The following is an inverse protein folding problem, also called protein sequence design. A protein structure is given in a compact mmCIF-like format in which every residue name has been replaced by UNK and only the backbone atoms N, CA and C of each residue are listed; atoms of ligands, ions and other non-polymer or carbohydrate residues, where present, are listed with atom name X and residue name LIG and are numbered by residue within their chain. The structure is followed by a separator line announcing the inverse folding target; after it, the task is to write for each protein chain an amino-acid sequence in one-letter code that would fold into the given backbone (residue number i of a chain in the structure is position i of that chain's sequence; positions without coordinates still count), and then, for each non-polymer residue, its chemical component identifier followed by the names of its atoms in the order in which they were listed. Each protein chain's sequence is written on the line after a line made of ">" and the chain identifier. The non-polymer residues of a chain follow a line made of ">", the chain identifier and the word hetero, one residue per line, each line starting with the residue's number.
data_IF_157660622808
#
_entry.id   IF_157660622808
#
_cell.length_a   1.000
_cell.length_b   1.000
_cell.length_c   1.000
_cell.angle_alpha   90.00
_cell.angle_beta   90.00
_cell.angle_gamma   90.00
#
_symmetry.space_group_name_H-M   'P 1'
#
loop_
_entity.id
_entity.type
_entity.pdbx_description
1 polymer ?
#
# COMPACT_ATOMS: atom_id res chain seq x y z
N UNK A 1 -2.44 -3.81 -0.34
CA UNK A 1 -0.89 -2.80 -0.79
C UNK A 1 -0.39 -3.28 -1.95
N UNK A 2 0.34 -2.11 -2.74
CA UNK A 2 0.58 -2.41 -4.23
C UNK A 2 2.08 -2.37 -4.34
N UNK A 3 2.88 -3.36 -5.02
CA UNK A 3 4.02 -3.27 -5.61
C UNK A 3 4.41 -2.55 -6.67
N UNK A 4 5.73 -1.81 -6.69
CA UNK A 4 6.34 -0.65 -7.31
C UNK A 4 5.94 -1.40 -9.29
N UNK A 5 5.68 -2.15 -9.09
CA UNK A 5 5.13 -2.76 -10.40
C UNK A 5 3.60 -2.74 -11.06
N UNK A 6 3.39 -2.89 -10.26
CA UNK A 6 1.56 -2.32 -9.89
C UNK A 6 1.28 -0.72 -10.06
N UNK A 7 2.42 0.11 -9.74
CA UNK A 7 1.94 1.45 -10.05
C UNK A 7 2.44 1.36 -11.25
N UNK A 8 3.36 0.88 -12.07
CA UNK A 8 3.91 1.49 -13.16
C UNK A 8 2.71 0.64 -14.43
N UNK A 9 2.08 -0.37 -13.84
CA UNK A 9 0.72 -0.72 -14.98
C UNK A 9 -0.76 -0.06 -14.67
N UNK A 10 -0.54 0.59 -13.32
CA UNK A 10 -1.65 1.68 -12.80
C UNK A 10 -1.36 2.81 -14.02
N UNK A 11 -0.03 3.37 -13.60
CA UNK A 11 0.25 4.20 -14.72
C UNK A 11 -0.02 4.35 -15.72
N UNK A 12 0.19 3.48 -16.73
CA UNK A 12 0.45 3.04 -17.93
C UNK A 12 -1.21 2.58 -18.15
N UNK A 13 -1.79 2.51 -17.09
CA UNK A 13 -3.82 2.22 -17.36
C UNK A 13 -4.26 3.93 -17.82
N UNK A 14 -3.56 4.35 -16.40
CA UNK A 14 -3.92 5.50 -16.59
C UNK A 14 -3.65 6.30 -18.19
N UNK A 15 -2.52 6.34 -18.66
CA UNK A 15 -2.25 6.83 -20.20
C UNK A 15 -3.12 6.49 -20.68
N UNK A 16 -3.79 4.91 -21.10
CA UNK A 16 -4.61 5.11 -21.54
C UNK A 16 -5.88 5.72 -21.78
N UNK A 17 -6.62 5.70 -19.88
CA UNK A 17 -7.99 6.49 -19.48
C UNK A 17 -7.92 7.79 -19.56
N UNK A 18 -6.14 8.23 -19.60
CA UNK A 18 -6.33 10.41 -19.74
C UNK A 18 -6.73 10.43 -21.37
N UNK A 19 -6.30 9.20 -22.41
CA UNK A 19 -6.26 9.46 -23.48
C UNK A 19 -8.23 9.57 -23.65
N UNK A 20 -9.10 8.86 -22.92
CA UNK A 20 -10.49 8.53 -23.40
C UNK A 20 -11.30 9.76 -22.35
N UNK A 21 -10.73 9.37 -20.68
CA UNK A 21 -11.38 10.87 -20.53
C UNK A 21 -10.94 12.25 -19.89
N UNK A 22 -9.95 12.17 -20.92
CA UNK A 22 -9.58 13.71 -20.15
C UNK A 22 -8.53 13.60 -18.68
N UNK A 23 -8.48 12.30 -18.19
CA UNK A 23 -8.12 12.10 -16.81
C UNK A 23 -6.37 12.48 -16.77
N UNK A 24 -5.66 13.62 -16.40
CA UNK A 24 -3.96 14.15 -16.25
C UNK A 24 -3.61 13.51 -15.05
N UNK A 25 -2.32 12.62 -14.86
CA UNK A 25 -2.04 12.80 -13.53
C UNK A 25 -1.34 13.84 -12.67
N UNK A 26 -2.35 14.21 -12.21
CA UNK A 26 -1.78 15.31 -11.23
C UNK A 26 -0.52 15.41 -10.36
N UNK A 27 0.07 14.48 -9.62
CA UNK A 27 1.20 13.98 -9.08
C UNK A 27 1.76 13.08 -8.81
N UNK A 28 2.51 12.63 -8.79
CA UNK A 28 3.29 10.89 -8.63
C UNK A 28 4.05 11.47 -7.28
N UNK A 29 3.99 10.27 -6.32
CA UNK A 29 4.81 10.32 -5.26
C UNK A 29 5.69 9.09 -4.99
N UNK A 30 7.32 9.63 -4.59
CA UNK A 30 7.92 8.51 -4.08
C UNK A 30 7.42 7.89 -3.23
N UNK A 31 7.44 6.60 -2.94
CA UNK A 31 7.37 5.90 -1.76
C UNK A 31 8.15 6.24 -0.71
N UNK A 32 8.29 6.20 0.74
CA UNK A 32 9.13 6.20 1.53
C UNK A 32 9.66 4.66 2.57
N UNK A 33 10.63 4.25 2.84
CA UNK A 33 10.80 3.07 3.22
C UNK A 33 10.82 3.21 4.82
N UNK A 34 9.92 2.55 5.75
CA UNK A 34 9.75 2.43 6.82
C UNK A 34 9.56 0.93 7.36
N UNK A 35 9.17 1.19 8.85
CA UNK A 35 8.91 -0.13 9.40
C UNK A 35 7.65 -0.01 10.14
N UNK A 36 7.08 -0.66 10.02
CA UNK A 36 5.19 -0.83 11.13
C UNK A 36 5.61 -2.25 11.87
N UNK A 37 4.31 -2.40 12.39
CA UNK A 37 4.04 -3.49 13.67
C UNK A 37 5.07 -4.03 14.27
N UNK A 38 5.59 -5.52 14.36
CA UNK A 38 6.76 -5.81 15.30
C UNK A 38 8.06 -5.81 14.38
N UNK A 39 8.70 -5.17 13.03
CA UNK A 39 9.46 -4.30 12.52
C UNK A 39 9.51 -4.53 11.53
N UNK A 40 8.43 -5.39 10.89
CA UNK A 40 8.19 -5.37 9.06
C UNK A 40 8.45 -4.13 8.24
N UNK A 41 9.59 -4.36 7.28
CA UNK A 41 9.93 -3.24 6.31
C UNK A 41 8.96 -3.14 5.39
N UNK A 42 8.74 -1.62 4.91
CA UNK A 42 7.23 -1.33 4.35
C UNK A 42 7.76 -0.22 3.38
N UNK A 43 7.19 0.08 2.57
CA UNK A 43 7.17 1.28 1.53
C UNK A 43 5.91 1.89 1.81
N UNK A 44 5.71 2.74 2.09
CA UNK A 44 4.54 4.02 2.69
C UNK A 44 4.55 5.15 1.29
N UNK A 45 3.23 4.90 0.47
CA UNK A 45 2.97 5.85 -0.33
C UNK A 45 1.85 7.12 0.42
N UNK A 46 1.01 6.65 1.34
CA UNK A 46 -0.12 7.18 1.52
C UNK A 46 0.41 7.69 3.22
N UNK A 47 -0.30 8.59 4.15
CA UNK A 47 0.37 8.28 5.46
C UNK A 47 1.45 9.61 5.70
N UNK A 48 2.31 10.01 4.65
CA UNK A 48 3.12 10.73 4.69
C UNK A 48 2.31 12.27 4.93
N UNK A 49 1.20 12.64 4.39
CA UNK A 49 0.63 13.72 4.32
C UNK A 49 -1.15 13.31 4.05
N UNK A 50 -2.07 13.37 5.62
CA UNK A 50 -2.86 13.14 5.68
C UNK A 50 -4.37 13.13 5.03
N UNK A 51 -4.29 14.63 4.30
CA UNK A 51 -5.14 15.43 3.39
C UNK A 51 -5.10 15.46 1.87
N UNK A 52 -4.09 14.99 1.50
CA UNK A 52 -3.40 14.99 -0.32
C UNK A 52 -4.27 13.32 -0.52
N UNK A 53 -4.37 12.55 0.05
CA UNK A 53 -5.23 11.60 -0.44
C UNK A 53 -6.75 11.16 0.19
N UNK A 54 -7.54 12.10 0.67
CA UNK A 54 -8.83 11.53 1.18
C UNK A 54 -9.39 11.23 0.14
N UNK A 55 -10.23 9.91 0.53
CA UNK A 55 -9.92 9.26 1.98
C UNK A 55 -9.57 8.22 2.56
N UNK A 56 -8.10 7.76 1.20
CA UNK A 56 -7.45 7.31 1.97
C UNK A 56 -6.18 7.39 2.67
N UNK A 57 -6.20 6.63 3.98
CA UNK A 57 -5.51 7.30 5.43
C UNK A 57 -4.42 6.94 5.23
N UNK A 58 -3.93 5.74 4.45
CA UNK A 58 -2.80 4.74 4.49
C UNK A 58 -2.51 4.04 3.31
N UNK A 59 -1.57 3.92 2.39
CA UNK A 59 -0.87 2.92 1.61
C UNK A 59 0.40 2.13 1.92
N UNK A 60 -0.02 1.26 2.34
CA UNK A 60 1.74 0.20 3.14
C UNK A 60 2.25 -0.61 1.80
N UNK A 61 3.10 -0.73 1.16
CA UNK A 61 3.60 -1.84 0.70
C UNK A 61 4.28 -2.86 1.06
N UNK A 62 4.29 -3.86 1.66
CA UNK A 62 5.51 -4.52 2.12
C UNK A 62 5.58 -6.16 0.91
N UNK A 63 6.81 -6.25 1.33
CA UNK A 63 6.60 -7.91 0.97
C UNK A 63 8.40 -8.22 0.58
N UNK A 64 9.08 -8.88 0.36
CA UNK A 64 11.05 -8.89 0.40
C UNK A 64 11.14 -10.80 0.06
N UNK A 65 12.31 -11.00 -0.44
CA UNK A 65 12.77 -12.70 -1.09
C UNK A 65 13.29 -12.54 0.78
N UNK A 66 13.97 -11.32 1.57
CA UNK A 66 14.44 -11.74 2.95
C UNK A 66 13.01 -11.76 3.70
N UNK A 67 13.54 -13.31 4.22
CA UNK A 67 12.07 -13.45 5.03
C UNK A 67 12.38 -12.64 6.48
N UNK A 68 13.28 -11.96 7.00
CA UNK A 68 14.07 -11.02 8.08
C UNK A 68 12.78 -10.05 8.30
N UNK A 69 12.91 -9.36 6.42
CA UNK A 69 11.71 -8.06 6.43
C UNK A 69 10.57 -7.69 7.50
N UNK A 70 10.14 -9.58 7.29
CA UNK A 70 8.50 -9.44 7.34
C UNK A 70 8.14 -10.47 8.18
N UNK A 71 8.73 -11.30 8.71
CA UNK A 71 8.72 -12.37 9.75
C UNK A 71 7.77 -12.11 11.05
N UNK A 72 8.58 -10.96 11.50
CA UNK A 72 7.89 -10.48 12.82
C UNK A 72 6.43 -10.32 12.63
N UNK A 73 5.55 -9.98 11.74
CA UNK A 73 4.74 -9.42 11.24
C UNK A 73 3.62 -8.36 11.87
N UNK A 74 2.54 -8.42 12.71
CA UNK A 74 2.31 -7.23 12.79
C UNK A 74 1.05 -8.17 13.91
N UNK A 75 1.39 -7.21 15.35
CA UNK A 75 0.59 -7.88 16.43
C UNK A 75 -0.38 -7.68 16.11
N UNK A 76 -1.68 -8.29 16.78
CA UNK A 76 -2.92 -7.59 17.32
C UNK A 76 -3.07 -6.43 17.67
N UNK A 77 -3.92 -5.35 17.06
CA UNK A 77 -4.00 -3.87 17.27
C UNK A 77 -5.67 -3.60 16.65
N UNK A 78 -6.18 -2.27 17.39
CA UNK A 78 -7.42 -1.98 16.85
C UNK A 78 -7.26 -1.16 15.56
N UNK A 79 -8.63 -1.44 15.03
CA UNK A 79 -8.48 -1.12 13.57
C UNK A 79 -9.95 -0.32 13.69
N UNK A 80 -10.39 0.47 14.77
CA UNK A 80 -11.84 1.16 15.38
C UNK A 80 -11.59 2.55 13.91
N UNK A 81 -13.08 2.36 13.20
CA UNK A 81 -13.89 3.27 12.39
C UNK A 81 -12.32 3.32 11.13
N UNK A 82 -11.86 2.41 10.65
CA UNK A 82 -11.38 2.36 9.00
C UNK A 82 -11.42 1.51 8.93
N UNK A 83 -11.66 1.07 7.32
CA UNK A 83 -11.44 -0.04 6.63
C UNK A 83 -9.96 -0.69 6.25
N UNK A 84 -9.71 -1.70 5.90
CA UNK A 84 -8.77 -1.98 5.79
C UNK A 84 -8.67 -2.94 4.33
N UNK A 85 -8.04 -2.98 3.63
CA UNK A 85 -8.00 -4.00 1.75
C UNK A 85 -6.34 -4.34 1.80
N UNK A 86 -6.54 -5.58 1.86
CA UNK A 86 -5.34 -5.94 1.43
C UNK A 86 -5.46 -6.68 -0.33
N UNK A 87 -4.18 -6.31 -1.11
CA UNK A 87 -4.03 -6.36 -2.66
C UNK A 87 -3.29 -7.40 -2.47
N UNK A 88 -3.03 -8.71 -2.65
CA UNK A 88 -2.05 -9.67 -3.28
C UNK A 88 -1.20 -9.46 -4.08
N UNK A 89 -0.34 -9.45 -4.77
CA UNK A 89 0.68 -9.82 -5.89
C UNK A 89 0.99 -11.31 -6.16
N UNK A 90 1.54 -11.55 -4.91
CA UNK A 90 2.42 -12.85 -5.30
C UNK A 90 2.49 -12.96 -3.07
N UNK A 91 2.42 -14.16 -3.32
CA UNK A 91 2.96 -15.43 -1.70
C UNK A 91 1.30 -15.41 -0.94
N UNK A 92 1.50 -15.42 0.47
CA UNK A 92 0.86 -15.99 0.95
C UNK A 92 0.52 -14.74 2.48
N UNK A 93 -0.22 -14.37 2.82
CA UNK A 93 -0.41 -13.59 4.06
C UNK A 93 -1.88 -14.19 4.86
N UNK A 94 -1.78 -14.01 6.03
CA UNK A 94 -2.69 -14.24 6.63
C UNK A 94 -2.96 -13.52 8.14
N UNK A 95 -4.44 -13.46 8.14
CA UNK A 95 -5.01 -12.39 9.09
C UNK A 95 -5.88 -12.53 9.47
N UNK A 96 -5.84 -12.58 10.77
CA UNK A 96 -7.03 -12.80 12.08
C UNK A 96 -7.53 -11.48 12.26
N UNK A 97 -8.68 -11.89 12.80
CA UNK A 97 -9.27 -10.84 13.51
C UNK A 97 -10.43 -11.05 14.43
N UNK A 98 -11.84 -10.24 14.80
CA UNK A 98 -12.35 -10.56 16.09
C UNK A 98 -14.19 -10.71 15.51
N UNK A 99 -14.15 -11.06 14.46
CA UNK A 99 -15.42 -11.54 13.92
C UNK A 99 -15.27 -12.87 13.05
#
# INVERSE_FOLDING_TARGET
>A
MITSTCLDQLLNKNNIMNKILNVEVEKIIKPITTSDGAGVKLKRSIGIDPNYFDPFLMLDEFGSENKDDYVAGFPPHPHRGIETVTYMLKGKFEHEDST
#
